data_IF_063141341875
#
_entry.id   IF_063141341875
#
_cell.length_a   1.000
_cell.length_b   1.000
_cell.length_c   1.000
_cell.angle_alpha   90.00
_cell.angle_beta   90.00
_cell.angle_gamma   90.00
#
_symmetry.space_group_name_H-M   'P 1'
#
loop_
_entity.id
_entity.type
_entity.pdbx_description
1 polymer ?
#
# COMPACT_ATOMS: atom_id res chain seq x y z
N UNK A 1 -14.63 -10.18 16.28
CA UNK A 1 -14.13 -11.78 15.80
C UNK A 1 -12.72 -12.58 16.39
N UNK A 2 -11.98 -13.23 16.58
CA UNK A 2 -11.48 -13.92 16.76
C UNK A 2 -10.39 -13.98 15.81
N UNK A 3 -9.51 -13.26 16.11
CA UNK A 3 -8.30 -13.29 15.12
C UNK A 3 -7.41 -14.59 14.84
N UNK A 4 -7.47 -15.67 16.16
CA UNK A 4 -6.33 -16.26 15.70
C UNK A 4 -7.34 -17.67 15.32
N UNK A 5 -8.46 -18.27 15.29
CA UNK A 5 -9.48 -18.85 15.12
C UNK A 5 -9.54 -18.32 13.38
N UNK A 6 -9.36 -17.11 12.93
CA UNK A 6 -9.80 -17.05 11.59
C UNK A 6 -8.32 -17.04 10.93
N UNK A 7 -7.04 -16.78 11.28
CA UNK A 7 -5.84 -16.88 10.85
C UNK A 7 -6.11 -18.99 10.62
N UNK A 8 -6.63 -19.36 11.66
CA UNK A 8 -6.36 -20.92 11.46
C UNK A 8 -7.08 -21.81 10.05
N UNK A 9 -7.81 -20.78 9.86
CA UNK A 9 -9.30 -21.16 9.22
C UNK A 9 -8.46 -20.56 7.65
N UNK A 10 -7.34 -19.52 7.14
CA UNK A 10 -6.87 -19.21 6.58
C UNK A 10 -5.80 -20.53 5.95
N UNK A 11 -4.84 -20.65 7.29
CA UNK A 11 -3.99 -21.91 7.11
C UNK A 11 -4.63 -23.55 6.65
N UNK A 12 -6.11 -23.21 7.15
CA UNK A 12 -6.22 -24.93 6.66
C UNK A 12 -7.27 -24.59 5.01
N UNK A 13 -7.13 -23.39 4.84
CA UNK A 13 -7.30 -23.30 2.89
C UNK A 13 -6.26 -23.12 2.65
N UNK A 14 -5.21 -22.47 2.92
CA UNK A 14 -3.40 -22.62 2.06
C UNK A 14 -3.15 -23.80 2.07
N UNK A 15 -3.08 -24.58 3.04
CA UNK A 15 -2.74 -26.25 3.13
C UNK A 15 -3.48 -26.78 2.26
N UNK A 16 -4.64 -26.76 1.93
CA UNK A 16 -5.40 -27.48 0.55
C UNK A 16 -4.98 -26.93 -0.89
N UNK A 17 -4.75 -25.61 -0.80
CA UNK A 17 -4.16 -24.59 -2.33
C UNK A 17 -3.05 -25.24 -2.16
N UNK A 18 -2.77 -25.43 -3.66
CA UNK A 18 -1.52 -26.04 -4.83
C UNK A 18 -0.04 -24.75 -4.30
N UNK A 19 -0.77 -23.49 -4.22
CA UNK A 19 0.67 -22.94 -3.89
C UNK A 19 1.17 -23.21 -2.44
N UNK A 20 0.37 -23.56 -1.56
CA UNK A 20 0.91 -23.91 -0.24
C UNK A 20 0.90 -25.35 -0.18
N UNK A 21 0.52 -26.19 -0.45
CA UNK A 21 0.19 -27.54 -0.33
C UNK A 21 1.55 -28.34 0.32
N UNK A 22 2.78 -27.99 -0.16
CA UNK A 22 4.01 -28.80 -0.12
C UNK A 22 4.65 -27.41 1.13
N UNK A 23 4.60 -25.93 0.76
CA UNK A 23 5.24 -25.57 2.01
C UNK A 23 4.40 -25.68 3.72
N UNK A 24 3.06 -25.89 3.56
CA UNK A 24 2.74 -26.36 4.84
C UNK A 24 2.44 -27.62 5.13
N UNK A 25 2.86 -28.57 4.22
CA UNK A 25 2.53 -30.05 4.72
C UNK A 25 2.02 -30.64 6.26
N UNK A 26 3.83 -30.05 6.64
CA UNK A 26 3.92 -30.17 8.03
C UNK A 26 3.07 -29.38 9.11
N UNK A 27 2.95 -28.29 8.58
CA UNK A 27 2.05 -27.32 9.71
C UNK A 27 1.09 -27.51 10.37
N UNK A 28 0.92 -28.07 11.66
CA UNK A 28 -0.71 -28.03 12.23
C UNK A 28 -1.03 -26.61 12.69
N UNK A 29 -2.31 -26.09 11.52
CA UNK A 29 -3.26 -25.24 11.79
C UNK A 29 -3.64 -24.61 13.22
N UNK A 30 -3.96 -26.22 13.75
CA UNK A 30 -4.78 -25.32 15.17
C UNK A 30 -2.96 -24.92 16.53
N UNK A 31 -1.94 -25.16 16.04
CA UNK A 31 -0.95 -24.43 16.78
C UNK A 31 -0.30 -22.88 16.15
N UNK A 32 -1.44 -22.91 15.07
CA UNK A 32 -0.49 -21.29 14.17
C UNK A 32 -1.22 -20.18 15.18
N UNK A 33 -0.36 -19.01 15.47
CA UNK A 33 -1.18 -17.71 15.81
C UNK A 33 -0.73 -16.29 15.61
N UNK A 34 -0.75 -15.37 15.35
CA UNK A 34 -0.14 -14.12 15.12
C UNK A 34 1.14 -13.99 16.04
N UNK A 35 1.82 -14.62 16.61
CA UNK A 35 2.72 -14.19 17.08
C UNK A 35 3.85 -15.32 16.78
N UNK A 36 3.44 -16.39 16.31
CA UNK A 36 4.28 -17.54 15.75
C UNK A 36 4.73 -17.97 14.68
N UNK A 37 3.34 -16.92 13.49
CA UNK A 37 3.71 -17.03 12.13
C UNK A 37 4.76 -16.89 11.31
N UNK A 38 6.19 -15.91 12.07
CA UNK A 38 7.29 -16.05 11.03
C UNK A 38 7.85 -17.47 11.44
N UNK A 39 7.53 -18.11 12.18
CA UNK A 39 7.86 -19.81 11.90
C UNK A 39 7.54 -20.45 10.12
N UNK A 40 6.28 -20.11 9.48
CA UNK A 40 5.35 -20.30 8.68
C UNK A 40 6.50 -19.81 7.29
N UNK A 41 6.61 -20.99 6.03
CA UNK A 41 7.11 -19.93 4.35
C UNK A 41 6.72 -18.47 4.37
N UNK A 42 7.37 -17.70 3.44
CA UNK A 42 7.62 -16.53 2.43
C UNK A 42 6.58 -17.02 1.36
N UNK A 43 5.70 -16.23 0.72
CA UNK A 43 5.14 -16.36 -0.61
C UNK A 43 5.17 -15.33 -1.37
N UNK A 44 5.32 -15.41 -2.49
CA UNK A 44 6.17 -14.55 -3.80
C UNK A 44 4.81 -13.99 -4.48
N UNK A 45 4.81 -13.05 -5.37
CA UNK A 45 4.08 -13.01 -6.55
C UNK A 45 4.25 -13.46 -7.67
N UNK A 46 5.65 -14.05 -7.60
CA UNK A 46 6.28 -14.91 -8.80
C UNK A 46 5.68 -15.94 -8.64
N UNK A 47 5.10 -16.73 -7.38
CA UNK A 47 4.71 -18.37 -7.06
C UNK A 47 3.74 -17.99 -7.57
N UNK A 48 2.35 -17.00 -7.02
CA UNK A 48 1.23 -16.77 -7.70
C UNK A 48 0.78 -16.09 -9.42
N UNK A 49 1.96 -15.97 -10.02
CA UNK A 49 1.19 -15.66 -11.23
C UNK A 49 1.90 -16.83 -11.66
N UNK A 50 3.05 -17.73 -11.19
CA UNK A 50 3.13 -19.10 -12.14
C UNK A 50 1.79 -19.81 -11.78
N UNK A 51 1.41 -20.28 -10.86
CA UNK A 51 -0.03 -20.82 -10.52
C UNK A 51 -0.94 -20.70 -11.54
N UNK A 52 -1.25 -19.05 -11.80
CA UNK A 52 -2.17 -18.52 -12.44
C UNK A 52 -2.02 -19.00 -14.01
N UNK A 53 -0.87 -18.54 -14.03
CA UNK A 53 -0.43 -18.75 -15.64
C UNK A 53 -0.87 -20.63 -16.29
N UNK A 54 -0.63 -21.40 -14.94
CA UNK A 54 -0.46 -23.14 -15.70
C UNK A 54 -1.87 -22.93 -15.13
N UNK A 55 -2.75 -22.22 -14.51
CA UNK A 55 -4.39 -22.26 -14.59
C UNK A 55 -5.00 -21.33 -14.46
N UNK A 56 -5.70 -21.24 -15.91
CA UNK A 56 -6.08 -19.88 -16.48
C UNK A 56 -7.78 -19.97 -16.66
N UNK A 57 -8.16 -21.19 -16.23
CA UNK A 57 -9.61 -20.59 -15.55
C UNK A 57 -9.93 -20.34 -13.85
N UNK A 58 -11.08 -19.26 -14.11
CA UNK A 58 -11.14 -19.17 -12.08
C UNK A 58 -11.51 -20.45 -11.59
N UNK A 59 -10.41 -20.44 -10.34
CA UNK A 59 -11.14 -21.10 -10.03
C UNK A 59 -12.71 -21.61 -9.19
N UNK A 60 -12.95 -23.05 -8.74
CA UNK A 60 -14.29 -23.32 -8.01
C UNK A 60 -14.60 -22.28 -6.68
N UNK A 61 -15.78 -21.75 -6.92
CA UNK A 61 -16.39 -20.80 -6.02
C UNK A 61 -15.97 -19.54 -5.91
N UNK A 62 -15.26 -18.77 -7.02
CA UNK A 62 -15.13 -17.99 -7.73
C UNK A 62 -16.30 -16.96 -7.77
N UNK A 63 -16.74 -15.73 -6.79
CA UNK A 63 -17.97 -14.87 -7.27
C UNK A 63 -17.68 -13.75 -7.89
N UNK A 64 -16.53 -13.18 -7.53
CA UNK A 64 -15.82 -12.00 -7.75
C UNK A 64 -14.56 -12.19 -9.02
N UNK A 65 -14.09 -11.16 -9.64
CA UNK A 65 -12.83 -11.03 -9.81
C UNK A 65 -12.54 -9.93 -10.25
N UNK A 66 -11.57 -9.46 -9.66
CA UNK A 66 -11.00 -8.15 -10.16
C UNK A 66 -9.47 -8.42 -10.76
N UNK A 67 -8.73 -7.30 -11.38
CA UNK A 67 -7.52 -7.37 -12.22
C UNK A 67 -6.50 -6.41 -11.29
N UNK A 68 -5.09 -6.60 -11.32
CA UNK A 68 -4.12 -6.01 -10.56
C UNK A 68 -3.36 -5.47 -11.78
N UNK A 69 -2.38 -4.73 -12.78
CA UNK A 69 -1.33 -5.06 -12.97
C UNK A 69 -0.09 -5.33 -12.53
N UNK A 70 0.39 -6.27 -13.53
CA UNK A 70 1.25 -7.13 -12.99
C UNK A 70 2.83 -6.85 -14.42
N UNK A 71 3.94 -6.74 -13.59
CA UNK A 71 4.83 -6.98 -15.10
C UNK A 71 5.13 -8.15 -15.43
N UNK A 72 4.73 -9.12 -14.61
CA UNK A 72 4.90 -11.05 -14.89
C UNK A 72 3.86 -11.39 -15.81
N UNK A 73 2.61 -11.02 -16.14
CA UNK A 73 1.81 -11.18 -16.51
C UNK A 73 0.81 -10.18 -17.23
N UNK A 74 0.90 -9.24 -17.13
CA UNK A 74 0.58 -8.01 -17.54
C UNK A 74 -0.87 -7.51 -16.86
N UNK A 75 -1.96 -8.55 -16.74
CA UNK A 75 -3.12 -8.44 -15.79
C UNK A 75 -2.90 -9.55 -15.02
N UNK A 76 -3.15 -9.65 -13.97
CA UNK A 76 -3.14 -10.62 -12.74
C UNK A 76 -4.46 -10.84 -12.19
N UNK A 77 -5.35 -11.95 -12.49
CA UNK A 77 -6.94 -11.99 -11.79
C UNK A 77 -6.58 -12.01 -10.37
N UNK A 78 -7.60 -11.64 -9.31
CA UNK A 78 -7.90 -11.88 -8.29
C UNK A 78 -9.25 -12.31 -7.64
N UNK A 79 -9.29 -13.00 -7.57
CA UNK A 79 -10.99 -13.79 -7.18
C UNK A 79 -11.61 -14.19 -6.00
N UNK A 80 -12.50 -13.93 -5.62
CA UNK A 80 -12.88 -13.56 -4.07
C UNK A 80 -14.28 -14.88 -4.50
N UNK A 81 -14.23 -15.37 -3.37
CA UNK A 81 -14.90 -16.46 -2.78
C UNK A 81 -16.61 -15.36 -2.24
N UNK A 82 -17.92 -16.04 -2.07
CA UNK A 82 -18.71 -15.51 -1.33
C UNK A 82 -18.57 -15.51 0.44
N UNK A 83 -17.53 -16.09 0.59
CA UNK A 83 -17.03 -16.01 2.00
C UNK A 83 -16.09 -14.91 2.15
N UNK A 84 -15.28 -14.77 1.31
CA UNK A 84 -14.32 -13.67 0.81
C UNK A 84 -15.09 -12.22 0.90
N UNK A 85 -15.78 -12.83 0.16
CA UNK A 85 -16.77 -11.11 0.18
C UNK A 85 -17.04 -10.76 1.26
N UNK A 86 -17.78 -11.65 2.11
CA UNK A 86 -18.79 -11.44 3.05
C UNK A 86 -18.19 -10.89 4.47
N UNK A 87 -16.88 -11.80 4.75
CA UNK A 87 -15.67 -11.46 5.43
C UNK A 87 -15.46 -10.58 5.65
N UNK A 88 -14.46 -10.00 4.56
CA UNK A 88 -14.12 -8.95 3.78
C UNK A 88 -14.84 -7.20 4.32
N UNK A 89 -15.91 -7.66 3.83
CA UNK A 89 -17.31 -6.69 4.52
C UNK A 89 -18.02 -6.13 5.79
N UNK A 90 -17.65 -7.33 6.67
CA UNK A 90 -18.46 -7.22 7.90
C UNK A 90 -16.82 -7.05 8.73
N UNK A 91 -15.95 -7.16 8.57
CA UNK A 91 -14.63 -6.95 9.48
C UNK A 91 -13.70 -5.51 8.88
N UNK A 92 -14.91 -5.10 7.93
CA UNK A 92 -13.85 -3.37 7.65
C UNK A 92 -15.05 -2.57 7.77
N UNK A 93 -16.44 -3.34 7.87
CA UNK A 93 -17.67 -2.33 8.30
C UNK A 93 -17.52 -2.03 10.42
N UNK A 94 -16.66 -3.42 10.69
CA UNK A 94 -16.38 -3.05 12.40
C UNK A 94 -15.63 -2.33 12.62
N UNK A 95 -14.55 -2.20 11.72
CA UNK A 95 -13.95 -0.91 11.54
C UNK A 95 -14.07 0.28 11.11
N UNK A 96 -15.12 0.54 10.55
CA UNK A 96 -15.54 1.75 10.13
C UNK A 96 -16.47 2.27 11.54
N UNK A 97 -17.18 1.34 12.21
CA UNK A 97 -17.76 2.05 13.25
C UNK A 97 -16.99 2.48 14.41
N UNK A 98 -16.24 2.04 14.69
CA UNK A 98 -14.81 2.10 15.21
C UNK A 98 -14.34 3.67 15.21
N UNK A 99 -14.18 4.08 13.63
CA UNK A 99 -13.70 5.36 13.42
C UNK A 99 -15.00 6.07 13.26
N UNK A 100 -16.36 5.87 13.91
CA UNK A 100 -17.58 6.69 13.90
C UNK A 100 -18.15 7.01 12.75
N UNK A 101 -18.06 6.27 11.80
CA UNK A 101 -18.47 5.79 10.40
C UNK A 101 -19.85 4.74 10.66
N UNK A 102 -20.81 5.93 11.03
CA UNK A 102 -22.16 5.14 11.10
C UNK A 102 -23.12 5.95 10.87
N UNK A 103 -23.94 6.03 10.08
CA UNK A 103 -25.03 7.39 9.33
C UNK A 103 -24.87 8.62 8.91
N UNK A 104 -23.35 8.23 8.26
CA UNK A 104 -22.55 9.41 7.10
C UNK A 104 -23.23 8.96 5.85
N UNK A 105 -23.14 10.35 5.02
CA UNK A 105 -23.71 10.61 3.67
C UNK A 105 -21.92 10.07 3.09
N UNK A 106 -21.65 9.37 2.33
CA UNK A 106 -20.74 8.55 1.69
C UNK A 106 -20.55 8.80 0.18
N UNK A 107 -19.54 10.03 -0.38
CA UNK A 107 -19.02 9.59 -1.75
C UNK A 107 -17.95 8.88 -1.82
N UNK A 108 -18.23 7.66 -2.62
CA UNK A 108 -16.45 6.87 -2.93
C UNK A 108 -16.85 7.32 -4.97
N UNK A 109 -15.20 7.86 -4.88
CA UNK A 109 -14.64 8.26 -6.06
C UNK A 109 -13.76 7.31 -6.44
N UNK A 110 -13.40 6.19 -5.92
CA UNK A 110 -12.63 4.85 -6.27
C UNK A 110 -12.90 4.36 -8.05
N UNK A 111 -12.21 3.70 -8.93
CA UNK A 111 -12.98 3.21 -9.52
C UNK A 111 -13.51 1.55 -9.37
N UNK A 112 -14.68 1.54 -9.88
CA UNK A 112 -15.61 0.48 -10.12
C UNK A 112 -15.34 -0.37 -10.77
N UNK A 113 -14.35 0.02 -12.29
CA UNK A 113 -13.90 -0.49 -13.31
C UNK A 113 -13.40 -2.34 -12.63
N UNK A 114 -12.19 -2.84 -12.95
CA UNK A 114 -11.36 -4.12 -13.26
C UNK A 114 -10.41 -3.75 -11.52
N UNK A 115 -10.34 -2.81 -11.30
CA UNK A 115 -10.17 -2.84 -9.68
C UNK A 115 -10.93 -2.80 -8.62
N UNK A 116 -10.23 -3.34 -7.68
CA UNK A 116 -10.74 -3.24 -6.62
C UNK A 116 -11.31 -2.40 -5.52
N UNK A 117 -10.85 -1.25 -6.24
CA UNK A 117 -10.48 0.28 -5.03
C UNK A 117 -12.16 0.08 -4.86
N UNK A 118 -12.84 0.56 -5.91
CA UNK A 118 -14.23 1.13 -5.19
C UNK A 118 -14.98 0.13 -4.18
N UNK A 119 -15.05 -1.36 -4.78
CA UNK A 119 -15.70 -2.19 -4.21
C UNK A 119 -15.06 -2.41 -2.79
N UNK A 120 -14.03 -2.30 -2.15
CA UNK A 120 -13.08 -2.58 -1.30
C UNK A 120 -13.91 -1.75 -0.06
N UNK A 121 -14.10 -0.35 -0.19
CA UNK A 121 -15.06 0.45 0.85
C UNK A 121 -16.37 0.56 0.36
N UNK A 122 -16.86 0.39 -0.83
CA UNK A 122 -18.52 0.52 -0.80
C UNK A 122 -18.95 -0.23 0.14
N UNK A 123 -19.20 -2.08 -0.28
CA UNK A 123 -19.79 -2.73 0.60
C UNK A 123 -19.59 -2.60 2.06
N UNK A 124 -18.65 -2.53 2.49
CA UNK A 124 -17.90 -2.35 4.11
C UNK A 124 -19.04 -0.96 4.67
N UNK A 125 -18.88 0.12 3.64
CA UNK A 125 -19.19 1.73 4.30
C UNK A 125 -21.00 1.18 4.06
N UNK A 126 -21.42 1.03 3.28
CA UNK A 126 -23.37 -0.10 3.22
C UNK A 126 -23.02 -0.83 4.42
N UNK A 127 -22.39 -1.53 4.64
CA UNK A 127 -22.63 -2.63 5.75
C UNK A 127 -22.55 -1.71 7.36
N UNK A 128 -21.91 -0.47 6.98
CA UNK A 128 -21.61 0.13 8.30
C UNK A 128 -22.35 1.13 8.99
N UNK A 129 -23.79 1.00 7.88
CA UNK A 129 -25.00 1.73 7.91
C UNK A 129 -24.83 3.12 7.84
N UNK A 130 -23.53 3.66 6.63
CA UNK A 130 -23.98 4.52 5.83
C UNK A 130 -24.43 5.01 4.29
N UNK A 131 -24.91 5.62 4.10
CA UNK A 131 -25.58 6.44 2.67
C UNK A 131 -24.19 6.22 1.85
N UNK A 132 -23.81 5.30 0.54
CA UNK A 132 -23.01 5.67 -0.47
C UNK A 132 -23.55 5.37 -1.60
N UNK A 133 -22.97 6.93 -1.85
CA UNK A 133 -23.26 7.35 -3.63
C UNK A 133 -21.47 6.70 -4.20
N UNK A 134 -21.85 5.64 -4.96
CA UNK A 134 -20.70 5.38 -5.64
C UNK A 134 -20.78 6.05 -7.56
N UNK A 135 -20.10 7.24 -7.24
CA UNK A 135 -19.80 8.04 -7.92
C UNK A 135 -18.43 7.60 -8.76
N UNK A 136 -17.69 6.82 -8.56
CA UNK A 136 -16.34 6.65 -9.19
C UNK A 136 -15.53 7.84 -9.89
N UNK A 137 -14.34 7.48 -10.29
CA UNK A 137 -13.22 8.59 -10.56
C UNK A 137 -13.57 9.43 -11.66
N UNK A 138 -12.60 10.49 -11.59
CA UNK A 138 -12.90 11.71 -12.75
C UNK A 138 -13.94 12.88 -11.60
N UNK A 139 -14.28 13.53 -12.89
CA UNK A 139 -14.94 15.03 -12.61
C UNK A 139 -14.63 15.61 -11.77
N UNK A 140 -13.90 16.18 -10.88
CA UNK A 140 -13.59 16.67 -9.68
C UNK A 140 -14.45 18.13 -9.27
N UNK A 141 -14.89 18.67 -10.23
CA UNK A 141 -15.88 19.68 -10.33
C UNK A 141 -17.49 19.63 -10.04
N UNK A 142 -17.78 18.10 -10.61
CA UNK A 142 -18.65 17.93 -9.79
C UNK A 142 -19.18 17.07 -8.87
N UNK A 143 -18.10 16.60 -8.20
CA UNK A 143 -17.68 16.09 -7.07
C UNK A 143 -17.20 17.25 -6.45
N UNK A 144 -17.23 18.56 -6.73
CA UNK A 144 -17.18 19.75 -5.56
C UNK A 144 -18.89 20.48 -5.51
N UNK A 145 -19.41 20.56 -6.29
CA UNK A 145 -20.51 20.67 -6.65
C UNK A 145 -21.47 20.03 -5.76
N UNK A 146 -21.67 18.49 -5.54
CA UNK A 146 -22.19 17.68 -5.14
C UNK A 146 -21.54 17.86 -3.47
N UNK A 147 -20.60 18.48 -3.12
CA UNK A 147 -20.02 17.88 -1.63
C UNK A 147 -21.07 18.27 -0.48
N UNK A 148 -21.61 19.93 -0.48
CA UNK A 148 -22.71 19.87 0.37
C UNK A 148 -23.43 18.62 0.67
N UNK A 149 -23.35 17.85 -0.02
CA UNK A 149 -24.38 16.74 0.30
C UNK A 149 -24.24 15.27 0.68
N UNK A 150 -22.39 15.64 1.20
CA UNK A 150 -21.69 14.58 1.75
C UNK A 150 -21.09 15.11 2.96
N UNK A 151 -20.59 14.13 4.12
CA UNK A 151 -19.96 14.39 4.89
C UNK A 151 -18.46 13.61 4.80
N UNK A 152 -18.36 12.74 4.01
CA UNK A 152 -16.75 12.03 3.79
C UNK A 152 -16.78 11.43 2.19
N UNK A 153 -15.70 12.12 1.78
CA UNK A 153 -15.29 11.63 0.17
C UNK A 153 -13.99 10.74 0.71
N UNK A 154 -14.44 8.83 -0.31
CA UNK A 154 -13.22 8.25 -0.61
C UNK A 154 -12.84 7.95 -1.95
N UNK A 155 -11.48 8.63 -1.92
CA UNK A 155 -10.46 8.32 -2.94
C UNK A 155 -9.27 8.23 -2.63
N UNK A 156 -8.12 8.48 -3.65
CA UNK A 156 -6.76 8.46 -3.54
C UNK A 156 -6.70 9.93 -3.52
N UNK A 157 -5.20 10.25 -2.87
CA UNK A 157 -5.31 11.71 -2.28
C UNK A 157 -4.53 12.74 -3.28
N UNK A 158 -4.19 12.42 -4.45
CA UNK A 158 -4.24 12.98 -5.55
C UNK A 158 -5.22 13.73 -6.35
N UNK A 159 -6.28 12.77 -6.10
CA UNK A 159 -7.69 12.89 -6.95
C UNK A 159 -8.01 14.44 -5.89
N UNK A 160 -8.51 13.94 -4.57
CA UNK A 160 -8.78 14.65 -3.22
C UNK A 160 -8.00 15.92 -3.64
N UNK A 161 -7.19 16.13 -3.69
CA UNK A 161 -5.82 17.53 -4.10
C UNK A 161 -7.08 18.13 -5.08
N UNK A 162 -7.47 17.29 -6.21
CA UNK A 162 -8.12 18.48 -7.43
C UNK A 162 -9.12 18.74 -6.96
N UNK A 163 -10.13 17.57 -6.09
CA UNK A 163 -11.28 17.97 -5.90
C UNK A 163 -11.59 19.42 -5.03
N UNK A 164 -10.87 19.28 -3.85
CA UNK A 164 -10.29 20.33 -2.85
C UNK A 164 -10.14 21.52 -3.74
N UNK A 165 -8.93 21.88 -4.76
CA UNK A 165 -9.28 22.45 -5.69
C UNK A 165 -9.68 23.02 -6.35
N UNK A 166 -10.82 22.57 -7.14
CA UNK A 166 -12.60 22.84 -7.34
C UNK A 166 -13.15 23.13 -6.38
N UNK A 167 -13.25 23.30 -4.77
CA UNK A 167 -14.04 24.12 -4.23
C UNK A 167 -14.68 22.63 -3.83
N UNK A 168 -14.52 22.01 -3.56
CA UNK A 168 -14.97 20.84 -2.85
C UNK A 168 -14.96 20.65 -1.27
N UNK A 169 -15.74 20.49 -0.51
CA UNK A 169 -15.42 20.18 1.04
C UNK A 169 -15.97 18.87 1.66
N UNK A 170 -15.20 18.42 2.35
CA UNK A 170 -15.81 17.28 3.23
C UNK A 170 -15.34 17.45 4.26
N UNK A 171 -16.33 16.77 5.54
CA UNK A 171 -15.55 16.87 6.86
C UNK A 171 -14.30 15.63 7.07
N UNK A 172 -14.34 14.57 6.31
CA UNK A 172 -13.32 13.79 6.45
C UNK A 172 -13.04 12.90 4.67
N UNK A 173 -11.94 13.13 4.78
CA UNK A 173 -11.57 11.83 3.55
C UNK A 173 -10.99 10.71 3.99
N UNK A 174 -11.13 9.53 4.01
CA UNK A 174 -10.71 8.16 4.04
C UNK A 174 -10.15 8.10 2.26
N UNK A 175 -8.42 8.13 2.75
CA UNK A 175 -7.55 8.50 1.63
C UNK A 175 -6.89 6.61 1.04
N UNK A 176 -6.64 6.31 -0.12
CA UNK A 176 -5.86 5.31 -0.32
C UNK A 176 -5.21 5.04 -1.65
N UNK A 177 -4.71 4.00 -1.80
CA UNK A 177 -4.16 3.49 -3.36
C UNK A 177 -2.84 4.08 -3.91
N UNK A 178 -2.53 5.31 -3.03
CA UNK A 178 -0.93 6.00 -3.24
C UNK A 178 -0.65 6.51 -2.09
N UNK A 179 1.02 6.80 -1.77
CA UNK A 179 1.87 7.28 -0.77
C UNK A 179 0.92 8.60 -0.14
N UNK A 180 0.47 8.49 1.26
CA UNK A 180 -0.08 9.69 1.75
C UNK A 180 0.54 10.00 2.84
N UNK A 181 0.59 9.35 3.86
CA UNK A 181 1.22 9.64 5.00
C UNK A 181 2.83 9.73 4.82
N UNK A 182 3.38 9.00 3.98
CA UNK A 182 4.65 8.99 3.39
C UNK A 182 5.51 10.12 3.00
N UNK A 183 4.29 11.03 2.13
CA UNK A 183 4.70 12.14 1.90
C UNK A 183 4.62 13.79 2.95
N UNK A 184 5.59 14.56 2.92
CA UNK A 184 5.67 15.28 4.03
C UNK A 184 4.90 16.84 3.24
N UNK A 185 4.10 17.52 4.35
CA UNK A 185 2.87 18.08 4.00
C UNK A 185 1.95 18.03 2.78
N UNK A 186 1.59 16.84 2.38
CA UNK A 186 0.84 16.63 1.57
C UNK A 186 -0.91 16.23 2.39
N UNK A 187 -0.72 15.83 3.30
CA UNK A 187 -1.45 15.76 3.83
C UNK A 187 -2.42 16.86 4.83
N UNK A 188 -1.13 17.90 5.07
CA UNK A 188 -1.78 19.07 5.29
C UNK A 188 -2.41 20.26 4.72
N UNK A 189 -2.02 20.07 2.73
CA UNK A 189 -2.14 20.48 1.99
C UNK A 189 -3.86 20.32 1.68
N UNK A 190 -4.11 18.87 1.58
CA UNK A 190 -5.58 17.97 1.66
C UNK A 190 -6.58 18.29 1.88
N UNK A 191 -6.32 18.56 3.28
CA UNK A 191 -7.10 18.81 4.65
C UNK A 191 -7.27 20.29 4.55
N UNK A 192 -6.60 21.43 4.46
CA UNK A 192 -6.51 22.63 4.13
C UNK A 192 -7.72 22.72 2.99
N UNK A 193 -7.18 22.50 2.16
CA UNK A 193 -8.61 22.60 0.70
C UNK A 193 -9.30 22.06 1.18
N UNK A 194 -9.60 20.63 1.53
CA UNK A 194 -11.05 20.04 1.79
C UNK A 194 -11.89 20.51 3.16
N UNK A 195 -11.29 21.05 4.09
CA UNK A 195 -11.92 21.72 5.10
C UNK A 195 -12.35 20.98 6.14
N UNK A 196 -11.13 19.22 6.16
CA UNK A 196 -11.89 18.53 7.44
C UNK A 196 -10.50 17.71 7.40
N UNK A 197 -10.58 16.51 7.80
CA UNK A 197 -9.64 15.46 8.09
C UNK A 197 -9.66 14.46 7.57
N UNK A 198 -8.00 13.71 6.98
CA UNK A 198 -8.12 13.35 5.98
C UNK A 198 -7.17 11.71 7.10
N UNK A 199 -7.91 10.64 6.39
CA UNK A 199 -7.61 9.30 7.09
C UNK A 199 -6.58 8.21 5.80
N UNK A 200 -5.65 7.96 6.14
CA UNK A 200 -4.89 6.99 5.00
C UNK A 200 -5.08 5.62 5.19
N UNK A 201 -5.22 4.66 4.81
CA UNK A 201 -5.37 3.45 4.37
C UNK A 201 -4.37 2.56 3.22
N UNK A 202 -3.79 1.70 3.76
CA UNK A 202 -2.97 0.82 2.94
C UNK A 202 -4.11 -0.64 2.45
N UNK A 203 -3.61 -1.25 0.92
CA UNK A 203 -4.33 -1.96 0.49
C UNK A 203 -4.03 -2.16 -0.66
N UNK A 204 -3.91 -3.62 -1.19
CA UNK A 204 -3.87 -4.27 -2.56
C UNK A 204 -5.33 -5.35 -2.89
N UNK A 205 -5.13 -5.40 -4.09
CA UNK A 205 -6.16 -6.01 -4.58
C UNK A 205 -6.10 -7.69 -4.18
N UNK A 206 -5.00 -7.91 -4.04
CA UNK A 206 -5.03 -9.00 -3.65
C UNK A 206 -4.93 -9.50 -2.03
N UNK A 207 -4.60 -8.46 -1.27
CA UNK A 207 -4.78 -8.03 0.14
C UNK A 207 -6.28 -7.88 0.84
N UNK A 208 -6.99 -6.95 0.23
CA UNK A 208 -7.49 -6.30 0.55
C UNK A 208 -7.17 -4.95 1.03
N UNK A 209 -7.97 -4.28 2.16
CA UNK A 209 -7.43 -2.97 3.31
C UNK A 209 -6.57 -3.64 4.21
N UNK A 210 -5.69 -3.75 4.60
CA UNK A 210 -5.32 -4.41 5.78
C UNK A 210 -4.10 -3.58 6.69
N UNK A 211 -4.39 -2.12 6.56
CA UNK A 211 -3.53 -1.35 7.97
C UNK A 211 -4.63 0.36 7.39
N UNK A 212 -5.18 1.40 8.61
CA UNK A 212 -5.61 2.28 8.16
C UNK A 212 -5.32 2.99 9.31
N UNK A 213 -5.38 4.29 9.46
CA UNK A 213 -5.07 5.25 10.30
C UNK A 213 -6.46 5.48 11.37
N UNK A 214 -6.36 5.67 11.96
CA UNK A 214 -7.06 6.56 13.46
C UNK A 214 -7.10 7.78 13.59
N UNK A 215 -7.91 8.35 14.03
CA UNK A 215 -8.35 9.94 14.32
C UNK A 215 -7.00 10.63 15.18
N UNK A 216 -6.28 9.79 15.66
CA UNK A 216 -4.86 10.36 16.29
C UNK A 216 -3.60 10.41 14.97
N UNK A 217 -4.15 10.38 14.09
CA UNK A 217 -3.12 10.34 13.21
C UNK A 217 -1.80 10.16 12.95
N UNK A 218 -1.66 8.71 14.04
CA UNK A 218 -0.06 8.44 14.33
C UNK A 218 0.10 7.44 13.76
N UNK A 219 0.01 6.77 12.42
CA UNK A 219 0.64 6.05 11.35
C UNK A 219 -0.71 4.46 11.50
N UNK A 220 -0.48 3.96 10.28
CA UNK A 220 -0.96 2.93 9.74
C UNK A 220 -0.93 1.76 10.37
N UNK A 221 -2.11 1.56 11.19
CA UNK A 221 -2.32 0.25 12.42
C UNK A 221 -3.05 -0.58 11.29
N UNK A 222 -2.54 -1.50 12.04
CA UNK A 222 -3.19 -2.88 11.53
C UNK A 222 -4.56 -3.15 11.96
N UNK A 223 -5.13 -3.41 10.92
CA UNK A 223 -6.54 -3.85 11.13
C UNK A 223 -6.64 -5.45 11.30
N UNK A 224 -6.51 -5.89 12.37
CA UNK A 224 -6.73 -6.91 13.13
C UNK A 224 -7.78 -8.09 12.79
N UNK A 225 -8.83 -7.54 12.00
CA UNK A 225 -9.80 -8.33 11.52
C UNK A 225 -9.23 -8.91 9.72
N UNK A 226 -8.14 -7.93 9.41
CA UNK A 226 -8.17 -8.09 8.34
C UNK A 226 -6.61 -8.61 7.77
N UNK A 227 -5.38 -8.94 8.89
CA UNK A 227 -4.46 -8.88 8.25
C UNK A 227 -3.60 -9.46 9.92
N UNK A 228 -2.16 -9.81 9.77
CA UNK A 228 -1.30 -9.82 10.39
C UNK A 228 -0.03 -9.39 9.42
N UNK A 229 0.56 -8.13 10.20
CA UNK A 229 1.47 -7.66 9.41
C UNK A 229 3.04 -7.79 10.28
N UNK A 230 3.84 -8.24 9.46
CA UNK A 230 5.43 -8.32 9.23
C UNK A 230 6.25 -7.25 8.70
N UNK A 231 6.98 -6.45 9.30
CA UNK A 231 8.24 -6.18 8.85
C UNK A 231 9.57 -6.73 8.46
N UNK A 232 10.19 -7.11 7.33
CA UNK A 232 11.53 -7.82 7.36
C UNK A 232 12.10 -7.27 6.38
N UNK A 233 13.34 -7.66 7.08
CA UNK A 233 14.65 -7.57 5.98
C UNK A 233 14.43 -7.78 4.55
N UNK A 234 15.00 -7.36 3.43
CA UNK A 234 14.54 -8.10 2.18
C UNK A 234 15.41 -9.03 1.68
N UNK A 235 16.47 -8.99 2.31
CA UNK A 235 17.74 -9.80 1.83
C UNK A 235 17.58 -10.86 2.86
N UNK A 236 18.07 -10.83 4.23
CA UNK A 236 17.63 -11.91 5.78
C UNK A 236 16.85 -13.04 5.55
N UNK A 237 15.69 -12.18 5.43
CA UNK A 237 14.34 -12.43 5.38
C UNK A 237 13.40 -12.52 6.80
N UNK A 238 14.59 -11.48 7.90
CA UNK A 238 14.24 -11.59 9.83
C UNK A 238 13.70 -10.17 9.69
N UNK A 239 12.93 -10.48 10.98
CA UNK A 239 12.08 -9.16 11.13
C UNK A 239 13.42 -8.17 11.22
N UNK A 240 13.00 -6.86 11.18
CA UNK A 240 13.86 -5.87 10.98
C UNK A 240 13.38 -5.03 12.63
N UNK A 241 14.93 -4.71 13.23
CA UNK A 241 14.34 -3.46 14.19
C UNK A 241 13.92 -2.55 14.53
N UNK A 242 12.97 -1.90 15.88
CA UNK A 242 12.07 -1.01 15.80
C UNK A 242 12.54 -0.16 15.05
N UNK A 243 12.15 1.04 14.15
CA UNK A 243 12.76 2.14 13.30
C UNK A 243 13.54 1.60 12.23
N UNK A 244 13.84 0.67 12.05
CA UNK A 244 14.41 0.20 10.31
C UNK A 244 13.43 -0.17 9.40
N UNK A 245 13.85 0.32 8.46
CA UNK A 245 13.01 -0.42 7.09
C UNK A 245 13.12 -1.64 7.22
N UNK A 246 12.31 -2.11 6.00
CA UNK A 246 12.11 -3.56 5.81
C UNK A 246 10.74 -3.45 4.92
N UNK A 247 10.78 -4.88 4.20
CA UNK A 247 9.71 -5.02 3.25
C UNK A 247 8.85 -5.37 4.29
N UNK A 248 6.86 -5.29 3.72
CA UNK A 248 6.04 -5.33 4.29
C UNK A 248 5.68 -6.45 3.81
N UNK A 249 5.32 -7.30 4.77
CA UNK A 249 4.74 -8.97 4.61
C UNK A 249 3.60 -9.04 5.34
N UNK A 250 2.51 -9.62 4.61
CA UNK A 250 0.97 -9.50 4.87
C UNK A 250 0.68 -11.18 5.14
N UNK A 251 -0.03 -11.57 5.88
CA UNK A 251 -0.91 -12.57 5.77
C UNK A 251 -2.23 -12.47 5.82
N UNK A 252 -2.99 -12.11 4.79
CA UNK A 252 -4.67 -11.85 4.70
C UNK A 252 -5.75 -12.49 5.19
N UNK A 253 -6.20 -12.33 6.15
CA UNK A 253 -7.51 -12.78 7.06
C UNK A 253 -8.77 -12.69 6.07
N UNK A 254 -8.71 -12.15 4.97
CA UNK A 254 -9.80 -12.48 4.27
C UNK A 254 -9.93 -13.19 3.08
N UNK A 255 -9.19 -13.74 2.63
CA UNK A 255 -8.50 -14.43 1.77
C UNK A 255 -8.46 -15.86 2.07
N UNK A 256 -9.39 -17.25 1.60
CA UNK A 256 -9.87 -18.31 1.44
C UNK A 256 -9.71 -19.20 0.20
N UNK A 257 -10.32 -18.02 -0.73
CA UNK A 257 -10.19 -18.96 -1.84
C UNK A 257 -9.24 -18.63 -2.57
N UNK A 258 -8.21 -17.38 -2.79
CA UNK A 258 -6.74 -17.08 -3.30
C UNK A 258 -6.29 -17.13 -1.80
N UNK A 259 -5.73 -17.83 -1.15
CA UNK A 259 -5.09 -17.59 0.58
C UNK A 259 -3.84 -16.91 0.20
N UNK A 260 -3.54 -15.90 0.86
CA UNK A 260 -2.32 -14.83 1.07
C UNK A 260 -1.31 -15.03 2.52
N UNK A 261 -0.68 -15.88 3.03
CA UNK A 261 -0.03 -16.43 4.05
C UNK A 261 1.38 -15.45 3.41
N UNK A 262 1.87 -14.70 4.48
CA UNK A 262 3.11 -14.10 4.88
C UNK A 262 3.93 -13.84 2.88
N UNK A 263 2.45 -13.29 2.42
CA UNK A 263 2.58 -12.67 0.94
C UNK A 263 4.25 -11.40 1.29
N UNK A 264 4.83 -11.96 0.64
CA UNK A 264 5.75 -10.39 -0.03
C UNK A 264 5.20 -9.81 -0.85
N UNK A 265 4.93 -8.15 -0.52
CA UNK A 265 4.01 -7.55 -0.72
C UNK A 265 5.44 -6.72 -1.93
N UNK A 266 6.50 -6.60 -1.54
CA UNK A 266 7.53 -5.77 -2.28
C UNK A 266 7.23 -4.11 -2.03
N UNK A 267 6.37 -3.75 -0.88
CA UNK A 267 6.70 -2.52 -0.25
C UNK A 267 7.29 -2.40 0.94
N UNK A 268 7.91 -0.64 1.22
CA UNK A 268 8.67 -0.46 1.85
C UNK A 268 7.85 0.16 3.05
N UNK A 269 8.44 -0.25 4.58
CA UNK A 269 7.61 0.22 5.52
C UNK A 269 8.92 0.17 6.50
N UNK A 270 8.06 0.95 7.86
CA UNK A 270 8.78 0.99 8.88
C UNK A 270 7.46 0.28 10.26
N UNK A 271 8.32 -0.03 10.77
CA UNK A 271 7.26 -1.03 11.87
C UNK A 271 7.48 -0.73 13.33
N UNK A 272 6.38 -0.48 13.95
CA UNK A 272 6.54 -0.46 15.73
C UNK A 272 5.52 -1.44 16.31
N UNK A 273 5.81 -1.86 17.35
CA UNK A 273 4.80 -2.56 17.64
C UNK A 273 4.19 -1.90 19.22
N UNK A 274 2.30 -1.40 18.77
CA UNK A 274 1.90 -0.71 19.95
C UNK A 274 0.54 -1.58 20.25
N UNK A 275 0.15 -1.92 21.45
CA UNK A 275 -1.46 -2.52 21.50
C UNK A 275 -1.19 -4.18 21.31
N UNK A 276 -0.22 -4.57 21.46
CA UNK A 276 0.01 -5.87 20.11
C UNK A 276 -0.33 -6.02 19.05
N UNK A 277 -0.46 -4.80 18.50
CA UNK A 277 -0.48 -4.68 16.78
C UNK A 277 0.57 -4.37 16.21
N UNK A 278 0.78 -4.26 14.64
CA UNK A 278 2.33 -3.74 13.65
C UNK A 278 1.13 -2.18 14.12
N UNK A 279 1.86 -1.26 13.75
CA UNK A 279 1.96 -0.16 13.45
C UNK A 279 3.01 0.76 12.30
N UNK A 280 2.75 1.21 10.92
CA UNK A 280 3.72 1.41 10.15
C UNK A 280 3.12 3.31 10.64
N UNK A 281 4.13 3.77 11.35
CA UNK A 281 4.47 5.05 11.55
C UNK A 281 4.56 6.08 10.66
N UNK A 282 4.65 5.79 9.02
CA UNK A 282 4.72 6.27 8.09
C UNK A 282 4.18 5.99 6.84
N UNK A 283 3.48 4.77 6.96
CA UNK A 283 2.81 4.32 6.09
C UNK A 283 3.82 3.57 5.09
N UNK A 284 3.35 3.16 4.12
CA UNK A 284 4.10 2.60 3.44
C UNK A 284 4.96 3.83 2.21
N UNK A 285 6.28 3.65 1.92
CA UNK A 285 7.05 4.71 1.07
C UNK A 285 8.07 4.79 0.16
N UNK A 286 7.87 3.06 -0.51
CA UNK A 286 8.79 2.82 -1.12
C UNK A 286 8.19 1.24 -1.68
N UNK A 287 9.51 0.78 -2.87
CA UNK A 287 9.30 -0.74 -3.18
C UNK A 287 11.23 -1.37 -3.32
N UNK A 288 10.56 -2.93 -2.73
CA UNK A 288 11.97 -3.05 -2.96
C UNK A 288 12.18 -3.64 -4.31
N UNK A 289 11.89 -3.87 -5.31
CA UNK A 289 12.24 -4.76 -5.98
C UNK A 289 13.16 -3.88 -7.16
N UNK A 290 13.63 -2.36 -6.93
CA UNK A 290 14.76 -1.38 -7.76
C UNK A 290 15.98 -1.16 -6.56
N UNK A 291 16.25 -2.06 -5.80
CA UNK A 291 17.33 -1.47 -4.59
C UNK A 291 18.76 -1.77 -5.37
N UNK A 292 19.48 -0.59 -4.77
CA UNK A 292 20.90 -0.61 -5.29
C UNK A 292 21.72 -0.45 -4.36
N UNK A 293 22.40 -1.00 -3.97
CA UNK A 293 23.75 -0.27 -3.09
C UNK A 293 24.59 0.76 -3.38
N UNK A 294 24.91 1.79 -2.56
CA UNK A 294 25.16 2.89 -2.98
C UNK A 294 26.07 3.23 -1.59
N UNK A 295 27.53 3.54 -1.82
CA UNK A 295 28.59 3.76 -0.60
C UNK A 295 28.01 3.02 0.87
N UNK A 296 28.02 1.55 0.54
CA UNK A 296 27.76 0.54 1.23
C UNK A 296 26.05 0.74 2.14
N UNK A 297 25.02 1.06 1.20
CA UNK A 297 23.99 1.65 1.87
C UNK A 297 23.11 1.14 0.94
N UNK A 298 21.74 0.61 1.37
CA UNK A 298 20.69 0.19 0.44
C UNK A 298 20.06 1.07 0.18
N UNK A 299 19.86 1.77 -1.11
CA UNK A 299 18.75 3.05 -1.34
C UNK A 299 17.64 1.53 -2.36
N UNK A 300 16.32 2.74 -2.02
CA UNK A 300 15.21 1.85 -2.33
C UNK A 300 14.92 3.42 -3.38
N UNK A 301 15.11 3.65 -4.52
CA UNK A 301 15.04 4.64 -5.05
C UNK A 301 13.28 5.36 -5.15
N UNK A 302 12.57 3.83 -5.42
CA UNK A 302 10.90 4.74 -5.16
C UNK A 302 11.03 5.87 -3.64
N UNK A 303 11.50 5.03 -2.84
CA UNK A 303 11.31 5.91 -1.60
C UNK A 303 11.73 7.42 -1.54
N UNK A 304 12.16 8.02 -2.43
CA UNK A 304 12.61 9.45 -3.24
C UNK A 304 10.62 10.21 -4.29
N UNK A 305 10.30 9.06 -4.77
CA UNK A 305 9.10 9.48 -5.08
C UNK A 305 8.39 10.54 -3.99
N UNK A 306 7.92 9.85 -2.81
CA UNK A 306 7.04 11.15 -1.73
C UNK A 306 7.78 12.48 -1.36
N UNK A 307 9.67 12.29 -1.05
CA UNK A 307 9.92 13.06 -1.14
C UNK A 307 10.16 14.35 -2.37
N UNK A 308 10.18 13.64 -3.70
CA UNK A 308 9.92 14.84 -4.99
C UNK A 308 8.98 15.32 -4.30
N UNK A 309 7.56 15.05 -4.16
CA UNK A 309 6.25 15.10 -4.15
C UNK A 309 6.01 15.86 -3.03
N UNK A 310 7.13 16.16 -2.35
CA UNK A 310 6.98 17.19 -1.01
C UNK A 310 6.84 18.65 -1.48
N UNK A 311 8.31 18.64 -2.04
CA UNK A 311 8.89 19.69 -2.58
C UNK A 311 8.12 20.23 -4.05
N UNK A 312 6.85 19.51 -4.50
CA UNK A 312 6.01 20.09 -5.66
C UNK A 312 6.64 19.21 -7.07
N UNK A 313 8.18 18.75 -7.25
CA UNK A 313 8.00 17.73 -8.07
C UNK A 313 7.64 16.30 -8.60
N UNK A 314 7.55 16.69 -9.63
CA UNK A 314 6.89 15.14 -10.50
C UNK A 314 7.90 13.69 -9.51
N UNK A 315 6.93 13.07 -8.88
CA UNK A 315 7.18 12.07 -7.99
C UNK A 315 7.75 10.56 -9.23
N UNK A 316 7.31 10.68 -10.44
CA UNK A 316 7.88 10.36 -11.71
C UNK A 316 8.86 10.78 -12.81
N UNK A 317 9.12 12.04 -12.34
CA UNK A 317 9.97 12.86 -13.12
C UNK A 317 11.69 12.66 -12.81
N UNK A 318 11.94 11.44 -11.91
CA UNK A 318 13.08 11.52 -11.70
C UNK A 318 14.05 10.14 -11.81
N UNK A 319 14.94 9.93 -11.84
CA UNK A 319 15.89 8.99 -12.21
C UNK A 319 17.39 8.53 -11.48
N UNK A 320 17.71 7.75 -10.87
CA UNK A 320 18.56 7.77 -10.16
C UNK A 320 19.94 7.11 -10.78
N UNK A 321 21.10 7.86 -10.99
CA UNK A 321 21.90 7.26 -11.65
C UNK A 321 23.41 6.85 -10.47
N UNK A 322 24.00 5.88 -10.50
CA UNK A 322 25.26 5.52 -9.80
C UNK A 322 26.29 5.07 -10.96
N UNK A 323 27.25 5.88 -10.48
CA UNK A 323 28.35 6.04 -10.98
C UNK A 323 29.84 5.30 -10.24
N UNK A 324 31.21 5.23 -10.89
CA UNK A 324 32.02 4.68 -10.17
C UNK A 324 32.72 6.36 -10.30
N UNK A 325 33.80 6.60 -9.56
CA UNK A 325 34.44 7.83 -9.42
C UNK A 325 35.77 7.50 -9.92
N UNK A 326 36.76 7.90 -10.74
CA UNK A 326 38.29 7.44 -10.61
C UNK A 326 38.92 7.00 -9.28
N UNK A 327 39.02 7.57 -8.24
CA UNK A 327 39.21 7.05 -7.16
C UNK A 327 38.62 5.39 -6.37
N UNK A 328 37.12 5.52 -7.14
CA UNK A 328 37.07 3.87 -6.98
C UNK A 328 35.87 3.74 -6.01
N UNK A 329 35.46 4.90 -5.40
CA UNK A 329 34.40 5.03 -4.38
C UNK A 329 32.82 5.50 -5.66
N UNK A 330 31.57 5.25 -4.68
CA UNK A 330 30.59 5.45 -5.85
C UNK A 330 29.74 6.87 -5.48
N UNK A 331 29.60 7.19 -6.82
CA UNK A 331 28.83 8.79 -7.39
C UNK A 331 27.61 8.16 -7.10
N UNK A 332 26.53 8.99 -6.36
CA UNK A 332 25.09 8.99 -6.30
C UNK A 332 24.56 10.17 -6.85
N UNK A 333 24.30 10.17 -8.32
CA UNK A 333 23.36 11.55 -9.10
C UNK A 333 22.07 10.83 -9.26
N UNK A 334 20.81 12.50 -8.82
CA UNK A 334 19.78 12.63 -9.22
C UNK A 334 19.12 12.87 -10.43
N UNK A 335 18.96 12.15 -11.67
CA UNK A 335 18.52 13.54 -12.23
C UNK A 335 17.15 13.80 -12.30
N UNK A 336 16.73 15.38 -12.75
CA UNK A 336 15.14 15.36 -12.10
C UNK A 336 14.70 16.30 -13.44
N UNK A 337 13.41 16.03 -13.90
CA UNK A 337 12.77 16.88 -14.86
C UNK A 337 11.95 17.93 -14.08
N UNK A 338 12.85 18.80 -13.64
CA UNK A 338 12.29 19.73 -13.38
C UNK A 338 13.25 21.15 -13.99
N UNK A 339 12.82 22.63 -14.00
CA UNK A 339 13.19 23.39 -14.15
C UNK A 339 14.04 24.36 -12.95
N UNK A 340 14.36 23.33 -12.14
CA UNK A 340 15.53 24.12 -10.75
C UNK A 340 15.57 23.12 -9.88
N UNK A 341 16.38 22.80 -9.08
CA UNK A 341 16.49 22.31 -7.78
C UNK A 341 16.10 22.60 -6.45
N UNK A 342 15.05 22.97 -5.49
CA UNK A 342 14.66 23.16 -4.91
C UNK A 342 15.39 22.97 -3.32
N UNK A 343 15.33 24.27 -3.18
CA UNK A 343 16.84 24.13 -1.59
C UNK A 343 16.00 23.27 -0.71
N UNK A 344 16.71 22.47 -0.23
CA UNK A 344 16.78 21.80 1.23
C UNK A 344 16.26 20.32 0.55
N UNK A 345 16.03 20.27 -0.73
CA UNK A 345 16.22 18.78 -1.23
C UNK A 345 17.34 17.58 -1.04
N UNK A 346 18.77 17.96 -0.94
CA UNK A 346 19.66 17.76 -0.66
C UNK A 346 19.77 17.42 0.53
N UNK A 347 19.45 17.98 1.59
CA UNK A 347 19.08 17.62 3.29
C UNK A 347 17.90 16.41 3.79
N UNK A 348 17.01 16.90 2.53
CA UNK A 348 15.68 16.01 2.56
C UNK A 348 16.09 14.47 2.49
N UNK A 349 16.44 14.32 1.06
CA UNK A 349 17.12 13.49 0.82
C UNK A 349 18.15 12.43 1.54
N UNK A 350 19.23 13.11 2.00
CA UNK A 350 19.90 12.64 3.10
C UNK A 350 19.54 11.90 4.45
N UNK A 351 18.31 12.81 4.71
CA UNK A 351 17.75 12.42 6.27
C UNK A 351 16.99 11.68 5.85
N UNK A 352 16.24 10.89 5.36
CA UNK A 352 15.38 9.99 4.40
C UNK A 352 16.00 8.62 4.01
N UNK A 353 17.51 8.95 3.70
CA UNK A 353 18.06 7.89 2.60
C UNK A 353 18.87 7.09 3.61
N UNK A 354 19.64 8.18 4.28
CA UNK A 354 20.69 7.89 4.90
C UNK A 354 22.18 8.28 3.79
N UNK A 355 21.93 8.53 2.70
CA UNK A 355 22.67 8.64 1.14
C UNK A 355 23.00 10.16 1.11
N UNK A 356 24.20 10.81 0.93
CA UNK A 356 24.03 12.30 0.58
C UNK A 356 24.46 12.17 -1.35
N UNK A 357 23.34 12.87 -1.88
CA UNK A 357 23.74 12.63 -3.35
C UNK A 357 24.83 13.35 -3.85
N UNK A 358 25.75 13.13 -4.30
CA UNK A 358 26.88 14.14 -5.10
C UNK A 358 26.50 14.66 -6.02
N UNK A 359 25.28 14.89 -6.71
CA UNK A 359 24.89 15.65 -7.44
C UNK A 359 23.48 15.40 -7.96
N UNK A 360 22.56 16.78 -8.60
CA UNK A 360 21.48 16.82 -9.15
C UNK A 360 21.56 17.43 -10.51
N UNK A 361 21.34 16.44 -11.46
CA UNK A 361 21.42 16.91 -13.15
C UNK A 361 19.68 17.13 -13.43
N UNK A 362 19.40 18.69 -14.15
CA UNK A 362 17.59 19.26 -14.74
C UNK A 362 18.05 18.44 -15.83
N UNK A 363 17.29 17.65 -16.34
CA UNK A 363 16.79 17.00 -17.36
C UNK A 363 15.85 17.35 -17.77
N UNK A 364 15.59 17.42 -19.48
CA UNK A 364 14.33 17.94 -20.16
C UNK A 364 13.44 16.41 -20.43
N UNK A 365 14.35 15.44 -21.07
CA UNK A 365 13.77 13.85 -20.43
C UNK A 365 14.60 12.66 -19.82
N UNK A 366 13.47 11.86 -19.43
CA UNK A 366 14.75 10.55 -19.05
C UNK A 366 13.97 9.54 -19.76
N UNK A 367 15.42 8.62 -19.92
CA UNK A 367 15.80 7.52 -20.53
C UNK A 367 16.12 6.78 -19.88
N UNK A 368 15.78 5.51 -20.22
CA UNK A 368 15.77 4.16 -19.58
C UNK A 368 14.53 3.72 -18.34
N UNK A 369 15.24 2.94 -17.55
CA UNK A 369 14.57 2.60 -16.28
C UNK A 369 15.47 3.60 -15.35
N UNK A 370 14.86 3.48 -14.00
CA UNK A 370 14.30 4.14 -13.28
C UNK A 370 15.80 4.69 -12.09
N UNK A 371 16.37 2.93 -12.29
CA UNK A 371 17.68 3.16 -11.90
C UNK A 371 18.50 3.11 -12.91
N UNK A 372 19.93 3.89 -13.56
CA UNK A 372 20.97 3.53 -14.29
C UNK A 372 21.85 3.05 -13.55
N UNK A 373 22.55 1.73 -13.55
CA UNK A 373 23.92 1.84 -12.78
C UNK A 373 24.97 1.69 -13.93
N UNK A 374 25.77 2.55 -13.69
CA UNK A 374 26.88 2.46 -14.99
C UNK A 374 28.05 2.24 -14.02
N UNK A 375 28.33 1.37 -13.31
CA UNK A 375 29.68 1.01 -12.50
C UNK A 375 30.32 -0.27 -13.16
N UNK A 376 29.54 -1.14 -13.58
CA UNK A 376 29.84 -2.11 -14.30
C UNK A 376 29.85 -2.07 -15.89
#
# INVERSE_FOLDING_TARGET
MDRTRRLREVIRAAKAHPVYREKLKDVDPEEVSPENLSALPLTTREEWVAYLKANPTPPEGARLMHLTPSPLMGWMPEYLSEEDLRYQAEAMAAHYRRLGLEGKRVLVAFSYHVFAGGWLFHEALVLAGNLVFPHGPGEAGRIAELSPQFDVLVTNPSFALKVGQAGGRFRLLLAGGEPFTSVPGFREKVEALLGGTALDAYGTSELGIVAGENLAKDGLWEIPEMAVLEVLDPETLRPVAPGEKGELVVTALSRTLMPMVRFRTGDLALAERREGLTVLPRGVFGRTDQMVKVKGVKLYPTELAPILAGFGLDPKGFQVVVERKLEGTDKLVLRLKADKVPPGLYEAIQKATGLRLDEVELVGELEGGLVLDHRF
#
